data_IF_596213801042
#
_entry.id   IF_596213801042
#
_cell.length_a   1.000
_cell.length_b   1.000
_cell.length_c   1.000
_cell.angle_alpha   90.00
_cell.angle_beta   90.00
_cell.angle_gamma   90.00
#
_symmetry.space_group_name_H-M   'P 1'
#
loop_
_entity.id
_entity.type
_entity.pdbx_description
1 polymer ?
#
# COMPACT_ATOMS: atom_id res chain seq x y z
N UNK A 1 -20.49 7.13 16.34
CA UNK A 1 -19.32 8.09 15.87
C UNK A 1 -19.23 8.94 16.67
N UNK A 2 -20.03 9.80 17.58
CA UNK A 2 -19.06 10.80 18.58
C UNK A 2 -18.32 10.55 19.47
N UNK A 3 -18.62 9.42 20.13
CA UNK A 3 -18.09 8.56 20.86
C UNK A 3 -16.48 8.31 21.06
N UNK A 4 -16.43 7.55 19.62
CA UNK A 4 -15.40 6.97 19.02
C UNK A 4 -14.37 8.08 18.66
N UNK A 5 -14.81 9.19 17.91
CA UNK A 5 -14.16 10.27 17.57
C UNK A 5 -13.52 10.86 18.86
N UNK A 6 -14.23 11.48 20.17
CA UNK A 6 -13.57 11.90 21.33
C UNK A 6 -13.06 10.74 22.23
N UNK A 7 -13.06 9.74 22.24
CA UNK A 7 -11.84 8.69 22.53
C UNK A 7 -10.58 8.86 21.82
N UNK A 8 -10.37 9.01 20.77
CA UNK A 8 -9.54 9.36 19.99
C UNK A 8 -8.43 10.63 20.49
N UNK A 9 -9.49 11.40 20.27
CA UNK A 9 -8.83 13.04 20.51
C UNK A 9 -8.13 12.83 22.21
N UNK A 10 -9.27 12.29 23.14
CA UNK A 10 -8.40 12.12 24.47
C UNK A 10 -7.46 11.46 24.01
N UNK A 11 -7.23 9.88 23.91
CA UNK A 11 -5.79 9.63 23.88
C UNK A 11 -4.78 10.77 23.22
N UNK A 12 -5.03 11.07 21.75
CA UNK A 12 -3.82 11.66 21.26
C UNK A 12 -3.68 12.92 22.05
N UNK A 13 -4.45 13.77 22.93
CA UNK A 13 -3.99 14.82 24.21
C UNK A 13 -3.15 13.89 25.18
N UNK A 14 -3.72 12.86 25.34
CA UNK A 14 -2.61 12.41 26.79
C UNK A 14 -1.21 11.57 26.32
N UNK A 15 -1.46 11.27 24.90
CA UNK A 15 0.14 11.04 23.96
C UNK A 15 0.83 12.01 23.95
N UNK A 16 0.19 13.52 23.95
CA UNK A 16 0.83 14.44 23.25
C UNK A 16 1.79 14.72 25.06
N UNK A 17 0.52 15.05 26.16
CA UNK A 17 0.90 15.40 27.60
C UNK A 17 1.93 14.21 27.70
N UNK A 18 1.87 13.32 27.38
CA UNK A 18 3.47 12.50 27.94
C UNK A 18 4.53 11.99 26.92
N UNK A 19 4.35 13.24 25.99
CA UNK A 19 5.95 13.37 25.39
C UNK A 19 6.25 12.27 24.02
N UNK A 20 4.86 11.68 23.83
CA UNK A 20 4.71 10.57 22.98
C UNK A 20 4.39 10.73 21.60
N UNK A 21 5.48 10.79 20.75
CA UNK A 21 5.22 11.02 18.96
C UNK A 21 4.04 10.73 18.53
N UNK A 22 3.16 9.47 18.86
CA UNK A 22 2.08 9.00 18.28
C UNK A 22 1.20 8.64 19.47
N UNK A 23 -0.06 8.47 19.37
CA UNK A 23 -1.11 7.83 20.22
C UNK A 23 -1.28 6.37 18.97
N UNK A 24 -1.16 5.08 20.19
CA UNK A 24 -1.78 4.21 20.04
C UNK A 24 -2.91 3.59 20.36
N UNK A 25 -4.00 3.18 19.81
CA UNK A 25 -5.52 2.46 19.97
C UNK A 25 -4.95 1.31 20.86
N UNK A 26 -5.96 1.12 22.07
CA UNK A 26 -5.95 0.11 22.75
C UNK A 26 -5.29 -1.38 21.97
N UNK A 27 -6.20 -1.71 20.81
CA UNK A 27 -5.98 -2.84 20.03
C UNK A 27 -4.75 -3.03 19.11
N UNK A 28 -4.41 -1.77 19.11
CA UNK A 28 -2.89 -2.11 18.27
C UNK A 28 -1.77 -1.98 19.48
N UNK A 29 -2.01 -1.54 20.54
CA UNK A 29 -0.76 -2.08 21.92
C UNK A 29 -0.93 -3.17 21.76
N UNK A 30 -2.26 -4.07 21.79
CA UNK A 30 -2.16 -5.13 22.31
C UNK A 30 -1.88 -6.56 21.15
N UNK A 31 -1.96 -5.82 20.04
CA UNK A 31 -1.25 -6.59 19.25
C UNK A 31 0.28 -5.75 19.17
N UNK A 32 1.02 -7.38 19.21
CA UNK A 32 2.35 -7.24 18.94
C UNK A 32 2.47 -6.69 17.56
N UNK A 33 3.84 -6.20 17.48
CA UNK A 33 4.41 -6.01 15.85
C UNK A 33 4.80 -7.06 15.49
N UNK A 34 3.64 -7.39 14.58
CA UNK A 34 4.03 -8.77 14.33
C UNK A 34 5.32 -8.82 13.32
N UNK A 35 5.65 -9.92 13.26
CA UNK A 35 7.03 -10.13 12.07
C UNK A 35 6.12 -9.77 10.51
N UNK A 36 6.84 -9.11 9.82
CA UNK A 36 6.53 -8.72 8.35
C UNK A 36 5.99 -10.27 7.77
N UNK A 37 4.85 -10.18 6.66
CA UNK A 37 4.49 -10.96 6.23
C UNK A 37 5.37 -12.24 5.40
N UNK A 38 5.65 -13.13 6.00
CA UNK A 38 6.85 -14.24 5.07
C UNK A 38 5.54 -14.55 3.98
N UNK A 39 6.62 -15.34 2.49
CA UNK A 39 5.74 -15.99 1.88
C UNK A 39 4.30 -16.35 1.93
N UNK A 40 3.59 -16.24 1.70
CA UNK A 40 2.20 -17.06 2.89
C UNK A 40 1.96 -18.72 2.01
N UNK A 41 1.78 -19.25 2.36
CA UNK A 41 1.40 -20.59 2.35
C UNK A 41 0.02 -20.54 1.82
N UNK A 42 0.02 -21.00 0.14
CA UNK A 42 -2.04 -21.33 -0.38
C UNK A 42 -1.72 -22.73 -1.14
N UNK A 43 -2.80 -23.47 -1.01
CA UNK A 43 -3.30 -24.23 -2.09
C UNK A 43 -3.60 -23.56 -3.13
N UNK A 44 -3.61 -22.47 -3.26
CA UNK A 44 -3.83 -21.58 -4.69
C UNK A 44 -2.58 -21.75 -5.40
N UNK A 45 -2.30 -22.61 -6.48
CA UNK A 45 -1.29 -22.38 -7.20
C UNK A 45 -1.49 -22.17 -8.65
N UNK A 46 -2.58 -21.88 -9.01
CA UNK A 46 -2.77 -21.26 -10.43
C UNK A 46 -1.85 -20.19 -10.59
N UNK A 47 -1.21 -19.42 -11.33
CA UNK A 47 -0.54 -18.39 -11.53
C UNK A 47 -1.16 -17.11 -11.77
N UNK A 48 -0.83 -16.20 -11.07
CA UNK A 48 -1.63 -14.66 -10.96
C UNK A 48 -0.90 -13.70 -11.49
N UNK A 49 -1.37 -12.90 -12.21
CA UNK A 49 -0.53 -11.35 -13.08
C UNK A 49 -1.56 -10.47 -12.73
N UNK A 50 -1.10 -9.76 -11.86
CA UNK A 50 -1.74 -8.12 -11.66
C UNK A 50 -0.73 -7.22 -12.22
N UNK A 51 -2.06 -6.40 -12.60
CA UNK A 51 -1.48 -5.21 -13.71
C UNK A 51 -1.52 -4.10 -12.86
N UNK A 52 -0.18 -3.56 -12.88
CA UNK A 52 0.14 -2.27 -12.21
C UNK A 52 0.93 -1.11 -13.50
N UNK A 53 0.20 0.21 -12.85
CA UNK A 53 0.28 1.22 -13.55
C UNK A 53 0.99 2.36 -12.88
N UNK A 54 1.52 3.32 -13.16
CA UNK A 54 2.10 4.79 -12.29
C UNK A 54 0.96 5.65 -11.41
N UNK A 55 -0.13 5.03 -12.07
CA UNK A 55 -1.50 5.39 -11.46
C UNK A 55 -1.98 4.87 -9.66
N UNK A 56 -1.37 3.48 -9.77
CA UNK A 56 -1.44 2.38 -8.92
C UNK A 56 -0.41 3.27 -7.59
N UNK A 57 -1.12 3.66 -6.40
CA UNK A 57 -0.45 4.39 -5.06
C UNK A 57 -1.52 3.85 -3.79
N UNK A 58 -1.62 4.63 -2.58
CA UNK A 58 -2.30 4.34 -1.56
C UNK A 58 -2.93 2.92 -1.50
N UNK A 59 -3.75 2.53 -1.21
CA UNK A 59 -4.21 1.46 -1.32
C UNK A 59 -4.44 0.03 -2.37
N UNK A 60 -4.30 1.05 -3.54
CA UNK A 60 -3.60 0.03 -4.59
C UNK A 60 -2.02 -0.84 -4.08
N UNK A 61 -1.75 0.17 -3.23
CA UNK A 61 0.19 -0.49 -3.14
C UNK A 61 -0.16 -1.52 -2.17
N UNK A 62 -1.21 -0.80 -1.38
CA UNK A 62 -1.06 -2.18 0.04
C UNK A 62 -1.86 -3.58 -0.78
N UNK A 63 -2.72 -3.44 -2.04
CA UNK A 63 -3.16 -4.96 -2.30
C UNK A 63 -1.80 -5.77 -2.83
N UNK A 64 -0.62 -4.53 -3.65
CA UNK A 64 0.14 -5.02 -4.11
C UNK A 64 1.10 -5.86 -3.07
N UNK A 65 1.13 -5.12 -1.78
CA UNK A 65 2.04 -5.92 -0.57
C UNK A 65 1.16 -7.16 -0.27
N UNK A 66 0.19 -7.44 -0.45
CA UNK A 66 -0.52 -8.29 -0.07
C UNK A 66 -0.17 -9.91 -1.35
N UNK A 67 -0.43 -9.56 -2.77
CA UNK A 67 -0.49 -10.21 -3.48
C UNK A 67 0.97 -10.77 -3.81
N UNK A 68 1.68 -10.02 -3.44
CA UNK A 68 3.36 -10.02 -3.36
C UNK A 68 4.34 -11.35 -2.62
N UNK A 69 2.93 -11.25 -1.33
CA UNK A 69 3.59 -12.40 -0.52
C UNK A 69 3.41 -13.94 -1.35
N UNK A 70 2.73 -14.40 -2.01
CA UNK A 70 2.11 -15.34 -2.71
C UNK A 70 3.59 -15.74 -4.18
N UNK A 71 4.17 -16.73 -3.72
CA UNK A 71 4.98 -17.32 -5.01
C UNK A 71 4.47 -17.53 -6.83
N UNK A 72 3.43 -17.58 -6.60
CA UNK A 72 2.80 -17.79 -7.97
C UNK A 72 1.99 -16.23 -8.39
N UNK A 73 2.51 -15.34 -7.64
CA UNK A 73 2.35 -13.69 -8.48
C UNK A 73 3.13 -13.22 -8.87
N UNK A 74 2.83 -12.51 -10.27
CA UNK A 74 3.60 -11.52 -10.89
C UNK A 74 2.72 -10.16 -10.85
N UNK A 75 3.44 -9.35 -11.02
CA UNK A 75 3.67 -7.88 -11.51
C UNK A 75 3.36 -7.70 -12.85
N UNK A 76 2.43 -7.29 -13.58
CA UNK A 76 2.52 -7.08 -15.54
C UNK A 76 1.90 -5.67 -15.58
N UNK A 77 2.90 -4.73 -16.36
CA UNK A 77 2.84 -3.15 -16.78
C UNK A 77 3.80 -2.86 -16.21
N UNK A 78 3.10 -1.75 -15.85
CA UNK A 78 4.36 -0.25 -15.68
C UNK A 78 4.85 -0.68 -14.32
N UNK A 79 5.88 0.36 -13.67
CA UNK A 79 6.24 0.99 -12.47
C UNK A 79 4.77 1.54 -11.91
N UNK A 80 4.64 1.28 -10.59
CA UNK A 80 3.36 1.89 -9.44
C UNK A 80 4.08 3.16 -9.03
N UNK A 81 3.21 3.71 -8.59
CA UNK A 81 3.28 5.55 -7.95
C UNK A 81 4.20 5.06 -6.43
N UNK A 82 4.82 5.85 -5.71
CA UNK A 82 4.88 5.76 -5.09
C UNK A 82 4.48 6.70 -3.87
N UNK A 83 3.55 5.57 -2.31
CA UNK A 83 3.39 6.88 -0.97
C UNK A 83 4.41 6.53 -0.09
N UNK A 84 3.55 7.83 0.75
CA UNK A 84 4.85 7.70 2.45
C UNK A 84 4.11 6.64 3.03
N UNK A 85 4.60 6.52 4.38
CA UNK A 85 3.88 5.72 5.46
C UNK A 85 2.64 6.30 6.24
N UNK A 86 2.47 7.90 5.63
CA UNK A 86 1.02 8.17 5.99
C UNK A 86 0.00 7.74 5.25
N UNK A 87 -1.29 7.06 5.54
CA UNK A 87 -2.50 6.80 5.36
C UNK A 87 -3.40 7.69 5.35
N UNK A 88 -4.01 8.41 6.32
CA UNK A 88 -5.03 9.29 6.20
C UNK A 88 -4.25 10.57 6.71
N UNK A 89 -5.08 12.05 5.67
CA UNK A 89 -4.04 12.89 5.48
C UNK A 89 -5.59 14.27 5.97
N UNK A 90 -5.63 15.02 6.63
CA UNK A 90 -6.53 15.72 6.91
C UNK A 90 -5.85 17.18 5.62
N UNK A 91 -7.13 17.81 4.98
CA UNK A 91 -6.60 18.78 3.87
C UNK A 91 -7.47 19.67 4.78
N UNK A 92 -6.65 21.05 5.31
CA UNK A 92 -7.39 22.66 5.36
C UNK A 92 -6.98 23.94 4.99
N UNK A 93 -7.57 24.43 4.06
CA UNK A 93 -7.92 25.71 3.69
C UNK A 93 -7.16 26.83 4.60
N UNK A 94 -5.86 27.63 4.06
CA UNK A 94 -4.69 28.29 4.80
C UNK A 94 -5.80 29.86 4.72
N UNK A 95 -5.80 29.96 5.82
CA UNK A 95 -6.85 31.67 5.96
C UNK A 95 -5.98 32.82 4.91
N UNK A 96 -5.44 32.55 4.49
CA UNK A 96 -4.84 33.81 3.92
C UNK A 96 -4.96 33.95 2.43
N UNK A 97 -5.08 32.38 1.74
CA UNK A 97 -5.33 32.13 0.44
C UNK A 97 -5.40 31.27 -0.41
N UNK A 98 -5.17 30.65 -1.56
CA UNK A 98 -5.76 29.71 -2.90
C UNK A 98 -4.40 28.27 -1.78
N UNK A 99 -3.45 28.20 -1.04
CA UNK A 99 -2.76 27.01 -0.25
C UNK A 99 -3.93 26.64 0.59
N UNK A 100 -3.44 25.28 0.81
CA UNK A 100 -3.93 23.99 1.48
C UNK A 100 -2.51 23.42 2.18
N UNK A 101 -3.14 23.63 3.73
CA UNK A 101 -2.43 22.37 4.28
C UNK A 101 -2.91 21.08 4.55
N UNK A 102 -1.74 20.08 4.28
CA UNK A 102 -2.11 19.08 4.36
C UNK A 102 -1.05 18.24 5.51
N UNK A 103 -2.07 17.96 6.29
CA UNK A 103 -1.30 17.09 7.51
C UNK A 103 -1.96 15.66 7.76
N UNK A 104 -1.08 14.63 7.67
CA UNK A 104 -1.17 13.40 7.88
C UNK A 104 -1.08 13.28 9.28
N UNK A 105 -2.05 11.85 9.38
CA UNK A 105 -2.96 11.81 11.10
C UNK A 105 -2.67 10.62 11.29
N UNK A 106 -2.27 9.27 10.33
CA UNK A 106 -2.26 7.75 10.37
C UNK A 106 -1.16 7.25 9.61
N UNK A 107 -0.27 6.97 10.93
CA UNK A 107 1.42 6.41 10.21
C UNK A 107 0.93 4.68 9.92
N UNK A 108 1.72 3.97 8.64
CA UNK A 108 1.86 2.76 9.02
C UNK A 108 3.34 2.04 9.98
N UNK A 109 3.09 1.01 10.59
CA UNK A 109 4.21 0.66 11.59
C UNK A 109 4.44 -0.91 11.03
N UNK A 110 5.77 -0.97 11.12
CA UNK A 110 5.94 -2.34 10.71
C UNK A 110 5.69 -3.02 8.93
N UNK A 111 5.02 -2.27 8.23
CA UNK A 111 4.95 -2.31 6.59
C UNK A 111 6.23 -2.74 6.20
N UNK A 112 6.56 -3.28 5.17
CA UNK A 112 7.91 -3.84 4.88
C UNK A 112 7.95 -2.51 3.84
N UNK A 113 7.36 -2.60 2.90
CA UNK A 113 7.25 -1.46 1.90
C UNK A 113 8.10 0.22 2.81
N UNK A 114 8.91 0.25 2.04
CA UNK A 114 9.51 1.64 2.42
C UNK A 114 8.71 2.49 2.06
N UNK A 115 9.02 3.65 3.05
CA UNK A 115 8.56 5.28 2.34
C UNK A 115 9.39 5.89 0.99
N UNK A 116 8.18 6.03 -0.05
CA UNK A 116 8.49 6.53 -1.54
C UNK A 116 9.05 5.14 -2.31
N UNK A 117 8.91 4.00 -1.73
CA UNK A 117 9.04 2.69 -2.33
C UNK A 117 7.77 2.44 -3.31
N UNK A 118 8.02 2.23 -4.91
CA UNK A 118 7.30 1.82 -5.85
C UNK A 118 7.76 0.23 -6.15
N UNK A 119 6.85 -0.28 -6.74
CA UNK A 119 7.02 -1.44 -7.60
C UNK A 119 7.48 -1.78 -8.69
N UNK A 120 8.07 -2.64 -8.95
CA UNK A 120 8.56 -2.41 -10.81
C UNK A 120 7.80 -3.75 -11.01
N UNK A 121 7.18 -3.92 -12.34
CA UNK A 121 6.14 -4.79 -12.85
C UNK A 121 7.35 -6.32 -13.15
N UNK A 122 7.37 -7.49 -13.15
CA UNK A 122 8.24 -8.42 -13.40
C UNK A 122 7.86 -8.81 -14.58
N UNK A 123 6.82 -8.54 -15.73
CA UNK A 123 6.72 -8.65 -16.73
C UNK A 123 5.99 -7.10 -17.27
N UNK A 124 6.87 -6.29 -18.25
CA UNK A 124 6.36 -5.35 -19.33
C UNK A 124 5.89 -5.53 -20.70
N UNK A 125 4.52 -5.44 -20.73
CA UNK A 125 3.75 -5.80 -22.27
C UNK A 125 4.51 -4.94 -23.38
N UNK A 126 5.07 -5.59 -24.46
CA UNK A 126 5.74 -4.88 -25.62
C UNK A 126 4.28 -4.33 -26.50
N UNK A 127 4.25 -3.17 -26.91
CA UNK A 127 3.52 -2.34 -27.83
C UNK A 127 3.54 -1.21 -26.90
N UNK A 128 2.55 0.06 -28.09
CA UNK A 128 2.50 1.79 -27.15
C UNK A 128 1.29 1.57 -26.47
N UNK A 129 0.20 1.12 -27.18
CA UNK A 129 -0.84 0.79 -26.55
C UNK A 129 -1.28 0.28 -25.13
N UNK A 130 -0.55 -0.59 -24.58
CA UNK A 130 -0.54 -1.80 -23.90
C UNK A 130 -1.94 -2.48 -24.11
N UNK A 131 -2.41 -3.09 -25.32
CA UNK A 131 -3.71 -3.21 -25.78
C UNK A 131 -4.10 -4.68 -25.09
N UNK A 132 -4.85 -5.09 -24.60
CA UNK A 132 -5.16 -6.47 -23.61
C UNK A 132 -4.81 -7.48 -24.54
N UNK A 133 -4.16 -7.41 -25.63
CA UNK A 133 -3.86 -8.29 -26.75
C UNK A 133 -2.46 -8.54 -26.54
N UNK A 134 -1.40 -7.52 -26.22
CA UNK A 134 -0.41 -7.27 -25.46
C UNK A 134 0.07 -7.22 -24.47
N UNK A 135 -0.76 -7.41 -23.31
CA UNK A 135 -0.54 -8.32 -21.51
C UNK A 135 -1.28 -9.52 -21.83
N UNK A 136 -2.01 -10.39 -23.01
CA UNK A 136 -2.24 -11.78 -23.20
C UNK A 136 -1.33 -12.35 -23.80
N UNK A 137 -0.65 -11.81 -24.56
CA UNK A 137 0.66 -12.42 -25.29
C UNK A 137 2.03 -12.39 -23.92
N UNK A 138 2.00 -11.62 -23.47
CA UNK A 138 3.36 -11.47 -22.67
C UNK A 138 2.78 -12.42 -21.68
N UNK A 139 1.60 -12.68 -21.22
CA UNK A 139 1.48 -13.79 -20.01
C UNK A 139 1.66 -15.15 -20.71
N UNK A 140 0.66 -15.58 -21.94
CA UNK A 140 0.98 -16.96 -22.59
C UNK A 140 2.70 -17.08 -23.11
N UNK A 141 3.42 -15.86 -23.18
CA UNK A 141 4.65 -16.20 -23.60
C UNK A 141 5.68 -16.55 -22.19
N UNK A 142 5.33 -15.87 -20.86
CA UNK A 142 5.55 -16.57 -19.92
C UNK A 142 5.32 -17.82 -19.12
N UNK A 143 4.29 -18.01 -19.34
CA UNK A 143 3.27 -19.34 -18.63
C UNK A 143 4.37 -20.37 -19.64
N UNK A 144 4.45 -20.27 -21.15
CA UNK A 144 5.28 -20.77 -21.70
C UNK A 144 6.55 -21.29 -21.55
N UNK A 145 7.31 -20.78 -20.49
CA UNK A 145 9.02 -20.53 -20.33
C UNK A 145 8.56 -21.92 -19.12
N UNK A 146 7.97 -21.96 -18.52
CA UNK A 146 7.71 -22.81 -17.35
C UNK A 146 7.49 -24.10 -17.34
N UNK A 147 7.17 -24.57 -18.52
CA UNK A 147 7.06 -25.61 -19.03
C UNK A 147 8.31 -26.32 -19.59
#
# INVERSE_FOLDING_TARGET
MAGYVAEIATGMESALKQGQTFYREAEDEQASEAPPPQSADSDFTTPVYVVTWGGCGSACLDAVDYFTLFDNTKLIGAPTSADSTYMDVRTVDLPAGPGVAVIPLKVYRGRERKSGQFYRPDLQPEGLDWSRQDYLDAIRSDLGKGM
#
